data_IF_184207454351
#
_entry.id   IF_184207454351
#
_cell.length_a   1.000
_cell.length_b   1.000
_cell.length_c   1.000
_cell.angle_alpha   90.00
_cell.angle_beta   90.00
_cell.angle_gamma   90.00
#
_symmetry.space_group_name_H-M   'P 1'
#
loop_
_entity.id
_entity.type
_entity.pdbx_description
1 polymer ?
#
# COMPACT_ATOMS: atom_id res chain seq x y z
N UNK A 1 -36.59 -5.29 19.73
CA UNK A 1 -35.59 -4.34 19.30
C UNK A 1 -33.88 -4.53 19.26
N UNK A 2 -33.76 -5.41 20.20
CA UNK A 2 -32.30 -5.80 20.97
C UNK A 2 -32.04 -6.63 19.09
N UNK A 3 -32.68 -7.57 18.43
CA UNK A 3 -31.78 -8.20 17.73
C UNK A 3 -31.55 -7.66 16.65
N UNK A 4 -32.72 -7.64 16.53
CA UNK A 4 -32.31 -6.56 14.97
C UNK A 4 -31.54 -5.02 14.92
N UNK A 5 -31.35 -4.35 15.88
CA UNK A 5 -29.86 -3.66 16.24
C UNK A 5 -28.51 -4.30 16.01
N UNK A 6 -28.31 -5.22 16.31
CA UNK A 6 -27.33 -6.63 16.13
C UNK A 6 -27.30 -7.06 14.66
N UNK A 7 -28.29 -7.09 14.29
CA UNK A 7 -28.38 -7.86 12.65
C UNK A 7 -27.84 -6.93 12.03
N UNK A 8 -28.67 -4.83 12.02
CA UNK A 8 -27.68 -3.88 11.54
C UNK A 8 -26.74 -3.45 11.26
N UNK A 9 -25.72 -3.92 12.46
CA UNK A 9 -24.32 -3.64 13.15
C UNK A 9 -23.92 -4.99 12.23
N UNK A 10 -24.49 -5.95 11.56
CA UNK A 10 -23.69 -7.25 10.88
C UNK A 10 -23.88 -7.51 9.50
N UNK A 11 -25.23 -6.63 8.90
CA UNK A 11 -25.26 -6.46 7.60
C UNK A 11 -25.18 -5.26 6.90
N UNK A 12 -24.93 -3.94 7.54
CA UNK A 12 -24.44 -2.84 7.12
C UNK A 12 -23.36 -2.25 7.01
N UNK A 13 -22.68 -2.62 6.25
CA UNK A 13 -21.37 -2.03 5.74
C UNK A 13 -20.65 -0.86 5.60
N UNK A 14 -21.31 0.39 5.88
CA UNK A 14 -21.50 1.81 6.06
C UNK A 14 -20.79 2.04 6.66
N UNK A 15 -20.03 1.76 8.21
CA UNK A 15 -18.83 2.19 9.01
C UNK A 15 -18.81 2.13 10.30
N UNK A 16 -19.80 1.84 10.95
CA UNK A 16 -19.91 1.28 12.32
C UNK A 16 -18.73 -0.13 12.61
N UNK A 17 -18.81 -0.92 12.07
CA UNK A 17 -17.84 -2.48 11.77
C UNK A 17 -16.48 -2.08 11.60
N UNK A 18 -16.15 -1.22 10.81
CA UNK A 18 -14.89 -1.04 10.45
C UNK A 18 -14.19 -0.43 11.97
N UNK A 19 -15.00 0.60 12.47
CA UNK A 19 -14.50 1.50 13.45
C UNK A 19 -14.41 0.42 14.37
N UNK A 20 -15.23 -0.88 14.97
CA UNK A 20 -14.95 -1.98 15.53
C UNK A 20 -13.82 -2.46 15.48
N UNK A 21 -13.55 -2.71 14.22
CA UNK A 21 -12.66 -4.01 14.07
C UNK A 21 -11.45 -2.91 14.01
N UNK A 22 -11.09 -1.61 13.24
CA UNK A 22 -9.91 -0.64 13.77
C UNK A 22 -10.07 -0.75 14.82
N UNK A 23 -10.65 -0.45 16.33
CA UNK A 23 -10.49 -0.72 17.25
C UNK A 23 -9.94 -2.05 18.08
N UNK A 24 -10.59 -3.06 17.76
CA UNK A 24 -9.99 -4.44 18.16
C UNK A 24 -8.60 -4.71 16.94
N UNK A 25 -8.09 -3.98 15.95
CA UNK A 25 -6.15 -4.29 15.75
C UNK A 25 -6.00 -3.10 16.53
N UNK A 26 -5.91 -2.20 16.71
CA UNK A 26 -5.35 -1.35 17.42
C UNK A 26 -5.55 -1.70 19.44
N UNK A 27 -5.76 -2.78 19.74
CA UNK A 27 -6.12 -2.94 21.07
C UNK A 27 -4.83 -4.17 21.08
N UNK A 28 -5.35 -4.98 19.89
CA UNK A 28 -4.44 -6.25 19.12
C UNK A 28 -2.81 -6.04 19.51
N UNK A 29 -2.59 -5.05 18.21
CA UNK A 29 -1.05 -4.41 17.99
C UNK A 29 -1.13 -3.00 18.68
N UNK A 30 -1.59 -2.03 19.13
CA UNK A 30 -0.77 -1.19 19.88
C UNK A 30 -1.34 0.16 18.63
N UNK A 31 -1.65 1.24 19.23
CA UNK A 31 -1.85 2.34 18.21
C UNK A 31 -0.72 2.94 18.14
N UNK A 32 0.42 2.58 18.60
CA UNK A 32 1.95 3.34 18.02
C UNK A 32 2.69 2.16 17.14
N UNK A 33 2.11 0.93 16.90
CA UNK A 33 2.42 0.21 15.99
C UNK A 33 2.43 0.61 14.51
N UNK A 34 0.78 0.94 14.56
CA UNK A 34 0.02 1.19 12.82
C UNK A 34 1.17 2.18 12.28
N UNK A 35 1.49 3.80 12.74
CA UNK A 35 2.53 4.22 11.80
C UNK A 35 3.42 4.17 12.10
N UNK A 36 3.92 2.87 12.67
CA UNK A 36 5.55 2.43 12.54
C UNK A 36 5.62 1.69 11.29
N UNK A 37 4.78 0.74 11.09
CA UNK A 37 4.66 0.16 9.56
C UNK A 37 4.57 0.58 8.95
N UNK A 38 3.29 1.43 8.97
CA UNK A 38 3.08 2.78 7.76
C UNK A 38 4.18 3.17 7.29
N UNK A 39 5.10 4.02 8.24
CA UNK A 39 6.60 4.42 7.78
C UNK A 39 7.38 3.53 7.32
N UNK A 40 7.29 2.73 7.40
CA UNK A 40 8.38 1.42 7.12
C UNK A 40 8.07 1.02 5.75
N UNK A 41 6.71 1.03 5.61
CA UNK A 41 6.13 0.23 4.11
C UNK A 41 6.28 1.58 3.24
N UNK A 42 5.81 2.94 3.67
CA UNK A 42 6.22 3.78 2.72
C UNK A 42 7.55 4.17 2.31
N UNK A 43 8.44 3.62 3.58
CA UNK A 43 9.94 4.15 2.32
C UNK A 43 10.41 2.83 1.73
N UNK A 44 10.02 1.50 2.13
CA UNK A 44 10.49 0.29 1.47
C UNK A 44 10.04 1.02 0.01
N UNK A 45 7.94 0.96 0.03
CA UNK A 45 7.77 1.39 -1.52
C UNK A 45 8.37 2.35 -2.68
N UNK A 46 8.73 3.57 -1.51
CA UNK A 46 9.55 4.55 -2.06
C UNK A 46 10.92 3.86 -2.88
N UNK A 47 11.57 2.89 -2.74
CA UNK A 47 12.86 2.56 -1.96
C UNK A 47 12.86 1.61 -3.50
N UNK A 48 11.84 0.97 -3.46
CA UNK A 48 11.46 0.31 -4.64
C UNK A 48 11.35 0.43 -5.81
N UNK A 49 10.40 1.95 -5.49
CA UNK A 49 10.07 2.56 -6.86
C UNK A 49 11.21 3.35 -7.40
N UNK A 50 11.93 3.41 -6.44
CA UNK A 50 13.11 4.60 -7.54
C UNK A 50 14.27 3.58 -7.73
N UNK A 51 14.42 2.60 -7.11
CA UNK A 51 15.42 1.40 -7.96
C UNK A 51 14.66 0.98 -9.16
N UNK A 52 13.40 0.86 -9.42
CA UNK A 52 12.63 0.27 -10.44
C UNK A 52 12.75 1.41 -11.63
N UNK A 53 12.93 2.58 -11.36
CA UNK A 53 12.95 3.90 -12.16
C UNK A 53 14.13 3.65 -13.04
N UNK A 54 15.43 3.52 -12.00
CA UNK A 54 16.75 3.61 -12.52
C UNK A 54 16.75 2.28 -13.58
N UNK A 55 16.64 0.94 -12.77
CA UNK A 55 16.95 -0.05 -14.26
C UNK A 55 15.77 0.43 -15.50
N UNK A 56 14.69 0.98 -15.41
CA UNK A 56 13.97 1.36 -16.65
C UNK A 56 15.09 2.35 -17.45
N UNK A 57 15.16 3.29 -16.45
CA UNK A 57 16.25 4.32 -17.64
C UNK A 57 17.22 3.67 -17.99
N UNK A 58 18.21 2.69 -17.49
CA UNK A 58 19.38 2.10 -17.90
C UNK A 58 18.77 0.79 -19.27
N UNK A 59 17.81 0.60 -18.69
CA UNK A 59 17.14 -0.60 -20.00
C UNK A 59 16.44 0.58 -21.09
N UNK A 60 16.11 1.69 -21.33
CA UNK A 60 15.65 2.42 -22.13
C UNK A 60 17.11 2.94 -23.03
N UNK A 61 17.95 3.47 -22.00
CA UNK A 61 18.93 4.11 -23.16
C UNK A 61 19.86 2.99 -23.50
N UNK A 62 20.26 1.85 -22.96
CA UNK A 62 20.54 0.19 -23.79
C UNK A 62 19.71 0.34 -25.05
N UNK A 63 18.61 -0.03 -24.82
CA UNK A 63 18.17 0.17 -26.58
C UNK A 63 18.16 1.11 -27.22
N UNK A 64 18.20 2.51 -26.66
CA UNK A 64 18.35 3.62 -27.58
C UNK A 64 19.73 3.66 -28.35
N UNK A 65 20.74 3.08 -27.88
CA UNK A 65 21.93 3.29 -28.10
C UNK A 65 22.09 2.05 -29.03
N UNK A 66 21.37 0.83 -29.02
CA UNK A 66 21.39 0.12 -30.05
C UNK A 66 20.93 0.23 -31.51
N UNK A 67 20.17 1.43 -31.74
CA UNK A 67 19.49 1.37 -33.15
C UNK A 67 19.96 2.87 -33.77
N UNK A 68 21.22 3.25 -32.97
CA UNK A 68 21.57 4.10 -34.00
C UNK A 68 22.81 3.27 -35.20
N UNK A 69 22.13 3.48 -36.74
CA UNK A 69 23.00 3.10 -37.87
C UNK A 69 24.60 3.82 -37.71
N UNK A 70 24.71 2.73 -37.19
CA UNK A 70 26.57 3.04 -37.83
C UNK A 70 26.80 3.76 -39.19
N UNK A 71 26.97 4.97 -39.27
CA UNK A 71 27.20 5.31 -39.92
C UNK A 71 28.78 5.73 -40.75
N UNK A 72 28.82 4.43 -41.59
CA UNK A 72 30.01 3.99 -42.05
C UNK A 72 30.85 4.93 -43.50
#
# INVERSE_FOLDING_TARGET
>A
MCLGTVLLFLGDLGGGEMMVIMMAVLLLFGADKIPGIARGLGRGIREFKDATNEIKHELERSIEDDDKPKKV
#
